data_IF_720887656831
#
_entry.id   IF_720887656831
#
_cell.length_a   1.000
_cell.length_b   1.000
_cell.length_c   1.000
_cell.angle_alpha   90.00
_cell.angle_beta   90.00
_cell.angle_gamma   90.00
#
_symmetry.space_group_name_H-M   'P 1'
#
loop_
_entity.id
_entity.type
_entity.pdbx_description
1 polymer ?
#
# COMPACT_ATOMS: atom_id res chain seq x y z
N UNK A 1 11.35 5.40 -5.86
CA UNK A 1 10.02 5.27 -4.77
C UNK A 1 11.24 5.27 -3.63
N UNK A 2 10.87 5.72 -2.83
CA UNK A 2 11.42 5.86 -1.68
C UNK A 2 11.25 4.84 -0.23
N UNK A 3 10.25 4.22 -0.63
CA UNK A 3 8.97 2.96 0.62
C UNK A 3 9.53 1.72 -0.23
N UNK A 4 9.90 1.75 -1.62
CA UNK A 4 10.31 0.45 -1.85
C UNK A 4 11.21 -0.41 -1.11
N UNK A 5 10.93 -1.45 -0.41
CA UNK A 5 12.07 -2.12 0.18
C UNK A 5 12.93 -3.30 -0.45
N UNK A 6 11.67 -4.18 -1.59
CA UNK A 6 12.53 -5.10 -2.25
C UNK A 6 11.48 -6.25 -2.90
N UNK A 7 11.62 -7.26 -3.49
CA UNK A 7 10.84 -8.19 -4.27
C UNK A 7 10.71 -9.26 -3.25
N UNK A 8 9.53 -10.37 -2.84
CA UNK A 8 9.45 -11.22 -2.02
C UNK A 8 7.98 -12.34 -2.93
N UNK A 9 8.07 -13.71 -2.58
CA UNK A 9 7.57 -13.84 -2.77
C UNK A 9 6.35 -14.55 -1.70
N UNK A 10 5.49 -14.61 -1.96
CA UNK A 10 3.82 -14.28 -1.27
C UNK A 10 2.67 -15.20 -1.85
N UNK A 11 1.92 -16.22 -1.30
CA UNK A 11 1.29 -17.56 -1.81
C UNK A 11 1.46 -17.31 -3.35
N UNK A 12 2.96 -18.01 -4.14
CA UNK A 12 3.05 -18.46 -5.25
C UNK A 12 3.26 -17.05 -5.98
N UNK A 13 3.00 -15.91 -5.74
CA UNK A 13 3.27 -14.53 -6.50
C UNK A 13 4.49 -13.83 -5.95
N UNK A 14 5.27 -13.11 -6.84
CA UNK A 14 6.33 -12.40 -6.56
C UNK A 14 5.43 -11.46 -6.50
N UNK A 15 6.17 -10.13 -5.71
CA UNK A 15 5.35 -8.89 -4.74
C UNK A 15 6.65 -7.96 -4.71
N UNK A 16 6.27 -6.97 -5.51
CA UNK A 16 7.03 -5.82 -4.70
C UNK A 16 6.79 -5.58 -3.28
N UNK A 17 7.74 -5.17 -2.45
CA UNK A 17 7.42 -5.19 -1.08
C UNK A 17 7.66 -3.88 -0.48
N UNK A 18 7.04 -3.08 0.50
CA UNK A 18 7.17 -1.46 0.56
C UNK A 18 7.17 -1.37 1.81
N UNK A 19 8.76 -0.82 2.84
CA UNK A 19 8.70 -0.80 4.05
C UNK A 19 7.80 0.60 4.72
N UNK A 20 7.33 1.13 5.42
CA UNK A 20 6.86 2.73 6.02
C UNK A 20 6.76 2.57 7.18
N UNK A 21 8.19 3.53 7.40
CA UNK A 21 7.56 4.33 8.85
C UNK A 21 6.54 4.63 9.29
N UNK A 22 6.44 4.63 10.49
CA UNK A 22 4.91 4.94 11.22
C UNK A 22 5.43 5.85 12.68
N UNK A 23 5.04 7.07 13.08
CA UNK A 23 5.45 7.78 14.16
C UNK A 23 5.12 6.76 15.36
N UNK A 24 4.12 6.28 15.00
CA UNK A 24 3.70 5.79 16.44
C UNK A 24 3.70 3.95 16.53
N UNK A 25 4.15 3.54 15.56
CA UNK A 25 3.42 1.64 15.42
C UNK A 25 4.94 0.87 14.67
N UNK A 26 6.14 2.22 14.65
CA UNK A 26 7.29 1.39 14.34
C UNK A 26 7.06 1.30 12.51
N UNK A 27 8.19 0.26 12.00
CA UNK A 27 8.29 0.26 10.16
C UNK A 27 6.69 -0.73 10.56
N UNK A 28 6.16 -0.93 9.63
CA UNK A 28 5.16 -1.60 8.80
C UNK A 28 5.58 -1.70 7.59
N UNK A 29 4.84 -2.90 6.83
CA UNK A 29 5.14 -3.40 5.44
C UNK A 29 3.82 -3.50 4.49
N UNK A 30 3.40 -3.56 3.97
CA UNK A 30 2.71 -3.46 2.76
C UNK A 30 3.30 -4.54 1.04
N UNK A 31 2.39 -4.29 0.33
CA UNK A 31 2.67 -5.43 -0.58
C UNK A 31 2.29 -4.82 -1.84
N UNK A 32 2.38 -4.87 -3.12
CA UNK A 32 1.58 -5.22 -4.49
C UNK A 32 1.97 -6.32 -5.44
N UNK A 33 1.19 -7.62 -6.16
CA UNK A 33 1.38 -8.17 -6.97
C UNK A 33 0.94 -7.85 -8.48
N UNK A 34 1.81 -8.44 -9.46
CA UNK A 34 0.87 -8.06 -10.66
C UNK A 34 0.26 -9.97 -10.50
N UNK A 35 -1.04 -9.50 -11.02
CA UNK A 35 -1.90 -10.89 -11.63
C UNK A 35 -1.11 -10.59 -13.38
N UNK A 36 -1.55 -12.30 -13.63
CA UNK A 36 -0.96 -12.01 -15.36
C UNK A 36 -2.16 -11.75 -15.51
N UNK A 37 -2.15 -11.03 -17.18
CA UNK A 37 -3.39 -10.04 -17.90
C UNK A 37 -4.05 -8.80 -16.99
N UNK A 38 -3.36 -8.46 -15.69
CA UNK A 38 -3.39 -7.18 -15.12
C UNK A 38 -2.72 -5.76 -16.15
N UNK A 39 -3.21 -5.47 -17.25
CA UNK A 39 -3.42 -4.14 -17.67
C UNK A 39 -2.87 -3.11 -16.95
N UNK A 40 -1.64 -2.90 -16.78
CA UNK A 40 -1.73 -1.72 -16.06
C UNK A 40 -1.74 -1.13 -14.74
N UNK A 41 -1.43 -1.70 -13.65
CA UNK A 41 -1.18 -1.02 -12.23
C UNK A 41 -0.16 -0.36 -12.29
N UNK A 42 -0.64 1.16 -11.85
CA UNK A 42 0.40 1.51 -11.06
C UNK A 42 0.75 1.47 -9.48
N UNK A 43 1.75 2.50 -9.42
CA UNK A 43 2.11 2.69 -8.21
C UNK A 43 2.20 3.92 -7.56
N UNK A 44 2.11 4.72 -6.77
CA UNK A 44 2.07 6.07 -6.69
C UNK A 44 2.40 5.78 -5.23
N UNK A 45 3.72 6.50 -4.39
CA UNK A 45 4.07 7.37 -3.22
C UNK A 45 3.08 8.66 -3.17
N UNK A 46 2.29 8.27 -2.22
CA UNK A 46 1.42 9.34 -2.02
C UNK A 46 1.72 10.08 -0.42
N UNK A 47 1.82 11.85 -0.42
CA UNK A 47 2.06 12.47 0.89
C UNK A 47 0.62 12.26 1.34
N UNK A 48 0.40 11.61 2.39
CA UNK A 48 -0.29 11.61 3.47
C UNK A 48 -1.26 12.58 4.03
N UNK A 49 -0.55 14.05 3.53
CA UNK A 49 -1.87 15.07 4.13
C UNK A 49 -2.36 15.59 3.35
N UNK A 50 -1.76 15.44 1.75
CA UNK A 50 -2.14 15.68 0.42
C UNK A 50 -3.20 14.98 0.22
N UNK A 51 -2.85 13.55 0.35
CA UNK A 51 -4.18 12.40 -0.16
C UNK A 51 -5.30 12.94 0.42
N UNK A 52 -5.09 12.89 2.55
CA UNK A 52 -6.32 13.02 3.14
C UNK A 52 -7.13 14.42 2.73
N UNK A 53 -6.54 15.40 2.35
CA UNK A 53 -7.07 16.68 1.59
C UNK A 53 -7.82 16.70 0.88
N UNK A 54 -6.85 16.23 -0.60
CA UNK A 54 -7.99 15.69 -1.49
C UNK A 54 -8.79 14.59 -1.42
N UNK A 55 -8.78 13.29 -0.65
CA UNK A 55 -10.10 12.76 -0.31
C UNK A 55 -11.33 13.31 0.44
N UNK A 56 -10.89 14.60 1.20
CA UNK A 56 -12.03 14.86 2.15
C UNK A 56 -12.44 15.91 0.97
N UNK A 57 -11.78 16.59 -0.23
CA UNK A 57 -12.40 17.12 -0.90
C UNK A 57 -13.38 16.88 -2.17
N UNK A 58 -12.92 15.83 -2.73
CA UNK A 58 -13.82 14.84 -3.44
C UNK A 58 -14.50 13.33 -3.27
N UNK A 59 -13.73 12.79 -1.97
CA UNK A 59 -14.57 11.75 -1.43
C UNK A 59 -16.49 11.89 -1.75
N UNK A 60 -16.28 10.86 -2.81
CA UNK A 60 -17.82 10.60 -2.81
C UNK A 60 -18.70 10.44 -1.29
N UNK A 61 -19.75 11.41 -1.07
CA UNK A 61 -21.15 10.65 -0.36
C UNK A 61 -21.00 9.53 -0.23
N UNK A 62 -21.28 8.35 0.52
CA UNK A 62 -21.08 8.37 1.71
C UNK A 62 -20.29 8.07 2.43
N UNK A 63 -19.13 8.24 1.87
CA UNK A 63 -17.64 8.06 2.56
C UNK A 63 -17.26 8.59 4.15
N UNK A 64 -18.29 8.18 4.67
CA UNK A 64 -18.40 8.94 6.56
C UNK A 64 -16.77 8.68 6.92
N UNK A 65 -16.12 7.74 6.49
CA UNK A 65 -14.76 8.02 7.10
C UNK A 65 -14.01 9.06 6.46
N UNK A 66 -14.20 9.71 4.82
CA UNK A 66 -12.88 10.90 4.63
C UNK A 66 -13.57 11.92 5.78
N UNK A 67 -15.01 12.32 6.07
CA UNK A 67 -15.46 13.63 6.88
C UNK A 67 -15.35 13.13 8.26
N UNK A 68 -15.01 11.97 8.90
CA UNK A 68 -15.02 11.29 10.14
C UNK A 68 -13.53 12.27 10.73
N UNK A 69 -13.90 13.12 11.83
CA UNK A 69 -12.51 13.23 12.57
C UNK A 69 -11.87 11.81 12.78
N UNK A 70 -10.22 12.15 12.44
CA UNK A 70 -9.39 10.66 12.58
C UNK A 70 -9.97 10.35 14.19
N UNK A 71 -9.88 11.01 14.89
CA UNK A 71 -10.09 10.39 16.10
C UNK A 71 -11.58 9.36 16.46
N UNK A 72 -12.16 9.70 15.13
CA UNK A 72 -13.23 8.50 15.49
C UNK A 72 -12.92 7.22 13.93
N UNK A 73 -11.31 7.15 13.55
CA UNK A 73 -11.24 6.26 12.92
C UNK A 73 -10.61 4.86 13.49
N UNK A 74 -10.30 4.65 14.70
CA UNK A 74 -10.53 3.96 15.68
C UNK A 74 -11.72 2.50 15.74
N UNK A 75 -12.57 3.58 15.57
CA UNK A 75 -14.39 2.52 16.00
C UNK A 75 -14.72 2.25 14.44
N UNK A 76 -14.00 2.56 13.12
CA UNK A 76 -14.43 1.72 12.51
C UNK A 76 -14.23 0.23 12.83
N UNK A 77 -15.02 -0.71 12.22
CA UNK A 77 -15.32 -2.03 12.90
C UNK A 77 -14.05 -3.17 12.50
N UNK A 78 -13.52 -2.54 11.12
CA UNK A 78 -12.26 -3.66 10.40
C UNK A 78 -10.75 -2.64 11.30
N UNK A 79 -10.54 -1.78 11.75
CA UNK A 79 -9.86 -0.64 12.20
C UNK A 79 -8.93 -2.14 13.00
N UNK A 80 -8.92 -2.65 14.16
CA UNK A 80 -8.13 -3.76 14.84
C UNK A 80 -7.82 -4.81 13.94
N UNK A 81 -8.62 -4.91 13.11
CA UNK A 81 -7.85 -6.18 11.93
C UNK A 81 -7.43 -5.44 11.17
N UNK A 82 -6.72 -4.43 10.75
CA UNK A 82 -5.93 -3.73 9.96
C UNK A 82 -4.90 -3.84 10.90
N UNK A 83 -4.73 -3.35 12.05
CA UNK A 83 -3.93 -3.22 13.21
C UNK A 83 -3.12 -4.84 13.82
N UNK A 84 -3.31 -5.74 13.45
CA UNK A 84 -3.38 -7.10 13.09
C UNK A 84 -2.82 -7.20 11.90
N UNK A 85 -3.20 -6.87 11.10
CA UNK A 85 -2.61 -6.98 9.62
C UNK A 85 -1.04 -6.93 10.00
N UNK A 86 -0.80 -5.68 10.00
CA UNK A 86 0.34 -4.96 9.83
C UNK A 86 0.71 -5.17 11.20
N UNK A 87 0.70 -5.79 12.03
CA UNK A 87 1.72 -6.78 13.37
C UNK A 87 2.54 -7.42 12.49
N UNK A 88 1.53 -8.24 11.51
CA UNK A 88 3.08 -9.64 10.70
C UNK A 88 3.99 -8.82 9.77
N UNK A 89 3.70 -8.01 9.31
CA UNK A 89 5.17 -7.22 9.18
C UNK A 89 5.90 -7.79 8.29
N UNK A 90 6.73 -7.55 7.46
CA UNK A 90 8.00 -8.15 6.74
C UNK A 90 7.26 -9.73 6.10
N UNK A 91 6.58 -9.99 6.74
CA UNK A 91 6.39 -11.70 6.51
C UNK A 91 4.81 -12.05 5.88
N UNK A 92 4.05 -11.06 6.61
CA UNK A 92 2.31 -11.03 5.31
C UNK A 92 2.60 -9.33 5.13
N UNK A 93 2.73 -8.88 4.27
CA UNK A 93 2.59 -7.59 4.12
C UNK A 93 1.36 -6.84 3.57
N UNK A 94 0.72 -5.96 4.14
CA UNK A 94 -0.95 -5.81 3.50
C UNK A 94 -0.66 -5.35 2.23
N UNK A 95 -1.79 -5.84 1.32
CA UNK A 95 -1.69 -5.51 -0.10
C UNK A 95 -2.20 -3.76 0.24
N UNK A 96 -1.47 -2.85 -0.65
CA UNK A 96 -1.89 -1.64 -1.38
C UNK A 96 -3.29 -1.50 -1.66
N UNK A 97 -3.78 -0.18 -1.00
CA UNK A 97 -5.26 0.24 -1.25
C UNK A 97 -4.74 0.69 -2.78
N UNK A 98 -6.40 0.37 -3.10
CA UNK A 98 -6.97 0.54 -4.80
C UNK A 98 -7.38 1.97 -4.78
N UNK A 99 -6.67 2.95 -5.18
CA UNK A 99 -6.65 4.35 -5.59
C UNK A 99 -7.31 4.60 -7.03
N UNK A 100 -8.72 5.37 -7.43
CA UNK A 100 -9.37 5.59 -8.36
C UNK A 100 -9.23 7.01 -8.36
N UNK A 101 -8.73 7.80 -9.59
CA UNK A 101 -8.64 8.96 -10.04
C UNK A 101 -8.40 9.68 -10.72
N UNK A 102 -9.92 10.21 -11.15
CA UNK A 102 -10.56 10.54 -12.76
C UNK A 102 -9.91 12.23 -12.81
N UNK A 103 -9.59 12.55 -13.71
CA UNK A 103 -9.60 14.39 -13.72
C UNK A 103 -11.09 14.23 -14.50
N UNK A 104 -11.34 15.57 -14.16
CA UNK A 104 -12.66 16.08 -14.22
C UNK A 104 -13.03 17.37 -15.04
N UNK A 105 -14.15 17.41 -16.16
CA UNK A 105 -13.96 18.67 -16.89
C UNK A 105 -13.89 19.74 -16.02
N UNK A 106 -12.68 21.12 -16.82
CA UNK A 106 -12.28 21.80 -15.70
C UNK A 106 -11.49 21.64 -14.77
N UNK A 107 -10.53 20.70 -14.86
CA UNK A 107 -9.17 20.87 -13.85
C UNK A 107 -9.65 20.29 -12.42
N UNK A 108 -10.35 20.24 -12.10
CA UNK A 108 -11.12 19.62 -10.55
C UNK A 108 -10.59 17.55 -11.69
N UNK A 109 -10.39 17.07 -9.89
CA UNK A 109 -9.87 15.87 -9.76
C UNK A 109 -10.51 15.03 -8.66
N UNK A 110 -11.42 14.03 -9.39
CA UNK A 110 -12.11 13.14 -8.14
C UNK A 110 -11.36 11.67 -7.82
N UNK A 111 -10.76 11.94 -6.22
CA UNK A 111 -10.19 10.78 -5.72
C UNK A 111 -11.02 10.06 -5.07
N UNK A 112 -11.08 8.60 -5.13
CA UNK A 112 -12.10 7.54 -4.06
C UNK A 112 -11.01 6.77 -3.68
N UNK A 113 -11.38 5.75 -3.20
CA UNK A 113 -10.37 4.78 -2.28
C UNK A 113 -11.45 3.39 -2.85
N UNK A 114 -11.35 2.58 -4.33
CA UNK A 114 -11.67 1.29 -4.29
C UNK A 114 -11.69 0.12 -3.68
N UNK A 115 -10.45 0.33 -3.10
CA UNK A 115 -10.40 -0.84 -2.14
C UNK A 115 -9.09 -0.04 -0.57
N UNK A 116 -9.67 -0.72 0.35
CA UNK A 116 -8.34 -0.19 1.66
C UNK A 116 -8.42 0.90 2.14
N UNK A 117 -9.88 1.44 2.38
CA UNK A 117 -10.24 2.67 3.12
C UNK A 117 -9.76 2.08 4.16
N UNK A 118 -10.25 1.16 5.25
CA UNK A 118 -9.12 0.80 6.72
C UNK A 118 -7.78 0.66 6.68
N UNK A 119 -7.37 0.38 5.58
CA UNK A 119 -6.08 0.15 5.95
C UNK A 119 -5.13 1.46 5.71
N UNK A 120 -5.93 2.46 5.03
CA UNK A 120 -5.03 3.81 4.44
C UNK A 120 -5.26 4.54 5.72
N UNK A 121 -7.14 4.70 6.67
CA UNK A 121 -7.44 5.56 7.66
C UNK A 121 -6.05 4.53 8.95
N UNK A 122 -5.84 3.45 8.66
CA UNK A 122 -5.06 3.14 9.60
C UNK A 122 -3.37 3.49 9.54
N UNK A 123 -3.20 3.80 8.52
CA UNK A 123 -1.91 4.41 8.18
C UNK A 123 -1.60 5.75 8.76
N UNK A 124 -3.08 6.27 7.85
CA UNK A 124 -3.00 8.32 8.29
C UNK A 124 -2.68 7.93 10.47
N UNK A 125 -3.90 7.17 10.80
CA UNK A 125 -3.69 7.38 12.43
C UNK A 125 -2.25 6.96 13.10
N UNK A 126 -1.29 5.82 12.15
CA UNK A 126 -0.11 5.55 12.79
C UNK A 126 0.41 6.32 12.52
N UNK A 127 0.56 7.47 11.53
CA UNK A 127 1.35 8.58 11.64
C UNK A 127 1.94 8.30 10.32
N UNK A 128 1.63 7.30 9.37
CA UNK A 128 2.55 7.71 8.05
C UNK A 128 2.39 8.84 7.81
N UNK A 129 3.75 9.36 6.95
CA UNK A 129 3.76 10.29 6.27
C UNK A 129 3.62 10.15 4.82
N UNK A 130 4.47 9.21 4.12
CA UNK A 130 4.56 8.75 3.00
C UNK A 130 4.09 7.09 2.68
N UNK A 131 3.33 6.91 2.02
CA UNK A 131 2.93 5.28 1.93
C UNK A 131 2.46 5.22 0.30
N UNK A 132 3.04 3.89 -0.61
CA UNK A 132 2.42 3.83 -1.68
C UNK A 132 0.86 3.08 -1.59
N UNK A 133 0.33 3.32 -2.51
CA UNK A 133 -0.96 2.95 -3.12
C UNK A 133 -0.68 2.59 -4.59
N UNK A 134 -1.72 1.48 -5.16
CA UNK A 134 -1.91 1.04 -6.59
C UNK A 134 -3.61 1.75 -6.71
N UNK A 135 -3.27 2.22 -7.90
CA UNK A 135 -4.39 2.89 -9.14
C UNK A 135 -4.06 2.26 -10.29
N UNK A 136 -5.07 2.34 -11.37
CA UNK A 136 -4.90 2.10 -12.62
C UNK A 136 -3.94 3.00 -13.44
N UNK A 137 -2.85 2.52 -14.50
CA UNK A 137 -2.27 3.54 -15.25
C UNK A 137 -2.93 4.60 -15.57
N UNK A 138 -3.95 5.02 -16.15
CA UNK A 138 -4.66 6.42 -16.59
C UNK A 138 -4.95 7.05 -15.56
N UNK A 139 -4.79 6.88 -14.38
CA UNK A 139 -5.41 7.20 -12.80
C UNK A 139 -3.91 7.94 -12.40
N UNK A 140 -2.79 7.27 -13.00
CA UNK A 140 -1.72 7.47 -12.20
C UNK A 140 -1.00 8.87 -12.07
N UNK A 141 -1.05 9.75 -13.12
CA UNK A 141 -0.57 10.94 -13.35
C UNK A 141 -1.18 12.01 -12.54
N UNK A 142 -3.08 11.91 -12.64
CA UNK A 142 -3.58 12.55 -11.71
C UNK A 142 -3.34 12.62 -10.75
N UNK A 143 -3.43 10.83 -9.80
CA UNK A 143 -3.05 10.70 -8.51
C UNK A 143 -1.53 11.58 -8.04
N UNK A 144 -0.95 11.01 -9.32
CA UNK A 144 0.83 11.94 -8.43
C UNK A 144 0.89 13.47 -8.76
N UNK A 145 -0.06 14.20 -9.67
CA UNK A 145 -0.54 15.41 -9.25
C UNK A 145 -0.62 15.82 -8.41
N UNK A 146 -2.18 15.46 -7.99
CA UNK A 146 -3.09 16.05 -6.70
C UNK A 146 -2.33 15.66 -5.11
N UNK A 147 -1.89 14.13 -4.99
CA UNK A 147 -1.31 13.97 -4.18
C UNK A 147 -0.03 13.31 -3.46
N UNK A 148 0.82 13.02 -4.70
CA UNK A 148 2.05 12.29 -5.15
C UNK A 148 3.23 13.18 -3.76
N UNK A 149 3.80 11.87 -2.89
CA UNK A 149 5.03 12.44 -2.54
C UNK A 149 6.26 13.74 -3.52
N UNK A 150 6.81 14.59 -2.78
CA UNK A 150 7.85 15.32 -3.44
C UNK A 150 9.17 14.59 -3.77
N UNK A 151 9.51 14.17 -5.46
CA UNK A 151 10.74 13.71 -6.04
C UNK A 151 10.15 12.19 -6.13
N UNK A 152 9.13 11.55 -5.63
CA UNK A 152 8.55 10.40 -6.13
C UNK A 152 7.78 10.66 -7.50
N UNK A 153 8.43 9.20 -8.22
CA UNK A 153 7.62 8.64 -10.01
C UNK A 153 6.71 7.62 -9.38
N UNK A 154 5.87 7.73 -10.54
CA UNK A 154 4.49 6.55 -10.52
C UNK A 154 5.66 5.52 -11.44
N UNK A 155 5.54 4.28 -11.00
CA UNK A 155 5.98 3.36 -11.53
C UNK A 155 4.74 2.23 -11.75
N UNK A 156 4.67 1.34 -12.86
CA UNK A 156 4.18 0.06 -12.96
C UNK A 156 4.32 -1.51 -12.13
N UNK A 157 3.63 -2.42 -11.99
CA UNK A 157 4.04 -3.04 -11.13
C UNK A 157 4.70 -3.89 -11.89
N UNK A 158 4.70 -4.17 -13.54
CA UNK A 158 5.79 -4.61 -14.14
C UNK A 158 7.15 -3.88 -14.24
N UNK A 159 7.18 -2.75 -14.08
CA UNK A 159 8.68 -2.08 -13.93
C UNK A 159 9.29 -2.25 -12.53
N UNK A 160 8.42 -2.65 -11.55
CA UNK A 160 8.85 -2.77 -10.24
C UNK A 160 9.14 -4.81 -10.08
N UNK A 161 8.51 -5.45 -10.97
CA UNK A 161 8.75 -6.90 -11.35
C UNK A 161 9.49 -7.64 -12.09
N UNK A 162 10.21 -6.76 -12.62
CA UNK A 162 10.79 -7.01 -13.93
C UNK A 162 11.61 -8.34 -13.88
N UNK A 163 11.12 -8.97 -15.17
CA UNK A 163 11.77 -10.20 -15.20
C UNK A 163 13.16 -10.50 -14.39
N UNK A 164 13.30 -11.71 -13.23
CA UNK A 164 14.54 -11.84 -12.64
C UNK A 164 15.40 -12.73 -13.86
N UNK A 165 16.43 -12.44 -13.94
CA UNK A 165 17.34 -13.39 -14.13
C UNK A 165 17.24 -15.03 -13.13
N UNK A 166 17.54 -16.16 -14.25
CA UNK A 166 17.74 -17.27 -13.17
C UNK A 166 18.87 -16.99 -11.83
N UNK A 167 19.61 -16.46 -11.45
CA UNK A 167 20.45 -16.82 -10.37
C UNK A 167 19.34 -15.41 -9.02
N UNK A 168 18.29 -14.52 -9.75
CA UNK A 168 17.91 -13.58 -8.88
C UNK A 168 16.84 -14.40 -8.85
N UNK A 169 16.20 -15.04 -9.27
CA UNK A 169 14.65 -15.72 -9.17
C UNK A 169 14.97 -16.82 -7.95
N UNK A 170 16.25 -17.61 -8.18
CA UNK A 170 16.63 -18.90 -6.89
C UNK A 170 17.52 -17.56 -5.82
N UNK A 171 17.74 -16.47 -5.56
CA UNK A 171 18.17 -15.65 -4.32
C UNK A 171 16.84 -15.30 -3.87
N UNK A 172 15.32 -14.75 -4.63
CA UNK A 172 14.60 -14.40 -4.55
C UNK A 172 13.85 -15.42 -3.54
N UNK A 173 13.67 -17.31 -4.13
CA UNK A 173 13.26 -18.44 -3.72
C UNK A 173 14.20 -18.98 -2.62
N UNK A 174 15.26 -18.68 -2.53
CA UNK A 174 15.64 -19.08 -0.85
C UNK A 174 15.27 -17.72 -0.11
N UNK A 175 15.20 -16.73 0.05
CA UNK A 175 14.51 -15.71 0.41
C UNK A 175 13.41 -15.91 1.03
N UNK A 176 12.60 -16.41 0.16
CA UNK A 176 10.87 -16.71 0.72
C UNK A 176 11.15 -17.79 1.60
N UNK A 177 11.75 -18.82 1.27
CA UNK A 177 11.99 -19.86 1.84
C UNK A 177 12.35 -19.73 3.40
N UNK A 178 13.78 -19.05 3.57
CA UNK A 178 13.83 -18.33 4.90
C UNK A 178 13.07 -18.02 5.67
N UNK A 179 12.29 -17.06 5.05
CA UNK A 179 11.01 -16.10 5.18
C UNK A 179 10.12 -16.83 6.35
N UNK A 180 9.76 -17.64 5.15
CA UNK A 180 8.28 -18.62 5.95
C UNK A 180 8.71 -19.61 6.96
N UNK A 181 10.45 -20.50 6.92
CA UNK A 181 10.77 -20.39 7.95
C UNK A 181 11.30 -19.94 9.32
N UNK A 182 11.29 -18.59 9.15
CA UNK A 182 11.06 -17.86 10.30
C UNK A 182 9.89 -17.39 10.64
N UNK A 183 8.74 -17.39 10.16
CA UNK A 183 7.76 -17.37 10.41
C UNK A 183 7.26 -18.46 11.35
N UNK A 184 7.31 -19.38 11.03
CA UNK A 184 7.06 -20.79 11.36
C UNK A 184 7.52 -20.82 12.96
N UNK A 185 8.93 -20.64 13.08
CA UNK A 185 9.26 -20.38 14.53
C UNK A 185 8.77 -19.34 15.13
N UNK A 186 8.67 -18.05 15.25
CA UNK A 186 7.96 -16.97 15.36
C UNK A 186 6.68 -17.66 15.93
N UNK A 187 5.81 -18.27 15.19
CA UNK A 187 4.52 -18.62 16.13
C UNK A 187 4.23 -19.66 17.31
N UNK A 188 5.61 -20.50 16.91
CA UNK A 188 5.54 -21.57 17.62
C UNK A 188 6.28 -20.90 19.20
N UNK A 189 6.89 -19.57 19.18
CA UNK A 189 7.17 -19.35 20.04
C UNK A 189 6.55 -18.37 20.77
N UNK A 190 5.10 -17.90 20.32
CA UNK A 190 4.25 -17.15 20.78
C UNK A 190 2.84 -17.88 21.06
N UNK A 191 3.10 -19.28 21.10
CA UNK A 191 1.97 -20.59 21.21
C UNK A 191 2.57 -21.10 22.43
N UNK A 192 3.78 -20.64 23.15
CA UNK A 192 4.23 -21.55 24.45
C UNK A 192 3.94 -20.35 25.96
#
# INVERSE_FOLDING_TARGET
MKTLYGIAWHAKQRCAVFQIPTANFGTVFMRVSASPGDASVAVVEVDADRLLEQWRRTGGKPERCADASQALWPSDEKFAAAEIGFMEGQFDPVPLALMTCRAENGGSVQLSIADGVTRTIWLLTAGATIFPVSCPIDDACALQACAGAAGSRVRTTADLLSPASDEQYLKELRAAERMQARRILRDFAQSR
#
